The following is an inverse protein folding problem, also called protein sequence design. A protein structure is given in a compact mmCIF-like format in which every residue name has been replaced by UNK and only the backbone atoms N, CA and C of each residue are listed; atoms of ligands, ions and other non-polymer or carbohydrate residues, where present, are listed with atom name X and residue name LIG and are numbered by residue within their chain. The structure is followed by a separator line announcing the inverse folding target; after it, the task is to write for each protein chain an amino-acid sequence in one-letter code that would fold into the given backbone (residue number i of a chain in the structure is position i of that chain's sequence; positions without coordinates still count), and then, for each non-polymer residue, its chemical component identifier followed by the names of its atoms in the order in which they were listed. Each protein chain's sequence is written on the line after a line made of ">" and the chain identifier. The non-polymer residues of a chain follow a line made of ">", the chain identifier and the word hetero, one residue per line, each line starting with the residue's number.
data_IF_160385639339
#
_entry.id   IF_160385639339
#
_cell.length_a   1.000
_cell.length_b   1.000
_cell.length_c   1.000
_cell.angle_alpha   90.00
_cell.angle_beta   90.00
_cell.angle_gamma   90.00
#
_symmetry.space_group_name_H-M   'P 1'
#
loop_
_entity.id
_entity.type
_entity.pdbx_description
1 polymer ?
#
# COMPACT_ATOMS: atom_id res chain seq x y z
N UNK A 1 3.54 -21.36 4.61
CA UNK A 1 4.25 -21.90 3.34
C UNK A 1 4.47 -23.70 3.51
N UNK A 2 5.07 -24.05 4.38
CA UNK A 2 5.13 -25.65 4.93
C UNK A 2 4.03 -26.47 5.00
N UNK A 3 3.09 -25.85 5.23
CA UNK A 3 1.59 -26.30 5.19
C UNK A 3 1.08 -26.08 3.72
N UNK A 4 1.14 -25.10 2.79
CA UNK A 4 0.73 -24.86 1.84
C UNK A 4 1.16 -25.77 0.89
N UNK A 5 2.37 -25.72 0.56
CA UNK A 5 3.02 -26.80 -0.18
C UNK A 5 2.95 -28.04 0.26
N UNK A 6 2.67 -28.65 1.64
CA UNK A 6 2.45 -29.89 1.39
C UNK A 6 1.15 -30.35 1.39
N UNK A 7 0.18 -29.23 1.30
CA UNK A 7 -1.31 -29.80 1.00
C UNK A 7 -1.62 -29.43 -0.56
N UNK A 8 -0.60 -28.47 -1.35
CA UNK A 8 -0.26 -28.76 -2.78
C UNK A 8 -0.27 -30.35 -3.49
N UNK A 9 0.42 -30.58 -2.62
CA UNK A 9 1.43 -32.33 -2.95
C UNK A 9 -0.05 -32.67 -2.78
N UNK A 10 -0.77 -32.89 -1.58
CA UNK A 10 -1.58 -34.11 -1.37
C UNK A 10 -3.02 -34.14 -2.03
N UNK A 11 -3.77 -32.87 -2.17
CA UNK A 11 -4.86 -32.42 -2.74
C UNK A 11 -5.58 -32.06 -3.82
N UNK A 12 -4.18 -32.00 -4.79
CA UNK A 12 -4.67 -31.10 -6.11
C UNK A 12 -5.12 -29.78 -5.94
N UNK A 13 -5.86 -29.34 -5.04
CA UNK A 13 -6.27 -27.87 -4.91
C UNK A 13 -5.69 -27.19 -3.83
N UNK A 14 -4.82 -25.62 -4.03
CA UNK A 14 -4.28 -24.90 -3.35
C UNK A 14 -5.36 -24.48 -2.62
N UNK A 15 -5.48 -24.58 -1.40
CA UNK A 15 -6.37 -24.24 -0.36
C UNK A 15 -5.48 -22.59 0.48
N UNK A 16 -4.70 -22.14 0.02
CA UNK A 16 -4.64 -20.91 0.10
C UNK A 16 -3.07 -20.39 -0.59
N UNK A 17 -3.51 -19.95 -1.74
CA UNK A 17 -2.92 -19.45 -3.06
C UNK A 17 -2.46 -17.88 -2.70
N UNK A 18 -1.55 -17.48 -3.10
CA UNK A 18 -1.28 -16.10 -3.49
C UNK A 18 -0.90 -15.07 -2.77
N UNK A 19 -0.10 -14.41 -2.28
CA UNK A 19 -0.26 -12.86 -2.35
C UNK A 19 -0.24 -12.69 -0.49
N UNK A 20 0.33 -13.68 0.73
CA UNK A 20 0.66 -12.80 1.94
C UNK A 20 1.12 -11.22 2.15
N UNK A 21 0.59 -10.61 3.19
CA UNK A 21 0.60 -9.43 3.23
C UNK A 21 2.20 -9.07 3.00
N UNK A 22 2.82 -10.12 3.70
CA UNK A 22 4.79 -10.19 3.56
C UNK A 22 4.74 -10.39 2.49
N UNK A 23 4.55 -10.92 1.20
CA UNK A 23 4.58 -11.01 0.06
C UNK A 23 4.79 -10.10 -0.74
N UNK A 24 3.67 -9.05 -0.38
CA UNK A 24 3.34 -7.80 -0.94
C UNK A 24 4.41 -6.58 -0.57
N UNK A 25 4.75 -7.26 1.00
CA UNK A 25 6.32 -6.26 0.98
C UNK A 25 7.60 -6.23 0.37
N UNK A 26 7.22 -7.67 0.16
CA UNK A 26 8.87 -8.27 -0.45
C UNK A 26 8.61 -8.03 -1.97
N UNK A 27 7.37 -8.22 -2.59
CA UNK A 27 7.63 -7.24 -3.92
C UNK A 27 7.59 -5.83 -3.98
N UNK A 28 7.19 -4.89 -3.11
CA UNK A 28 7.23 -3.70 -3.09
C UNK A 28 8.54 -2.90 -2.82
N UNK A 29 9.61 -4.05 -2.36
CA UNK A 29 11.06 -3.91 -2.38
C UNK A 29 11.81 -3.68 -3.50
N UNK A 30 11.33 -4.52 -5.16
CA UNK A 30 12.07 -4.73 -6.02
C UNK A 30 11.24 -3.69 -7.10
N UNK A 31 11.99 -2.46 -7.37
CA UNK A 31 12.18 -1.57 -8.54
C UNK A 31 11.42 -1.93 -9.66
N UNK A 32 12.42 -3.25 -10.49
CA UNK A 32 12.03 -3.62 -11.98
C UNK A 32 10.71 -4.27 -11.43
N UNK A 33 9.77 -4.06 -12.51
CA UNK A 33 8.50 -4.61 -13.27
C UNK A 33 8.76 -6.62 -14.00
N UNK A 34 9.90 -7.00 -14.45
CA UNK A 34 10.14 -7.43 -15.46
C UNK A 34 9.81 -8.75 -14.86
N UNK A 35 8.74 -9.65 -15.22
CA UNK A 35 8.53 -10.94 -14.61
C UNK A 35 9.27 -12.09 -15.27
N UNK A 36 10.99 -12.12 -14.45
CA UNK A 36 11.70 -13.23 -14.12
C UNK A 36 11.54 -14.18 -13.87
N UNK A 37 11.16 -15.62 -14.08
CA UNK A 37 11.51 -16.86 -12.78
C UNK A 37 12.58 -16.43 -11.37
N UNK A 38 13.42 -16.06 -12.06
CA UNK A 38 14.63 -15.23 -10.80
C UNK A 38 14.47 -14.59 -10.32
N UNK A 39 13.66 -13.53 -10.79
CA UNK A 39 12.84 -12.42 -9.96
C UNK A 39 11.74 -13.14 -8.56
N UNK A 40 10.95 -14.26 -9.11
CA UNK A 40 9.82 -14.64 -8.54
C UNK A 40 10.29 -15.79 -7.71
N UNK A 41 11.57 -16.12 -7.70
CA UNK A 41 12.13 -16.96 -6.64
C UNK A 41 12.98 -15.87 -4.91
N UNK A 42 13.39 -14.69 -6.05
CA UNK A 42 14.29 -13.83 -5.42
C UNK A 42 13.06 -13.21 -4.17
N UNK A 43 11.67 -12.72 -4.62
CA UNK A 43 10.73 -12.50 -3.70
C UNK A 43 10.21 -13.67 -2.71
N UNK A 44 10.30 -14.84 -2.87
CA UNK A 44 9.82 -16.03 -2.30
C UNK A 44 10.83 -16.07 -0.95
N UNK A 45 12.16 -15.75 -1.32
CA UNK A 45 13.74 -16.08 -0.36
C UNK A 45 13.07 -14.57 1.02
N UNK A 46 13.02 -13.77 -0.18
CA UNK A 46 13.12 -12.17 0.42
C UNK A 46 12.42 -12.42 1.81
N UNK A 47 10.67 -12.81 1.38
CA UNK A 47 9.69 -13.01 1.95
C UNK A 47 9.59 -14.23 3.45
N UNK A 48 10.86 -15.29 2.70
CA UNK A 48 10.94 -16.56 4.09
C UNK A 48 11.71 -15.59 4.77
N UNK A 49 12.86 -14.28 4.44
CA UNK A 49 13.66 -14.03 5.16
C UNK A 49 13.01 -12.84 6.49
N UNK A 50 11.94 -12.29 5.72
CA UNK A 50 11.45 -11.08 6.74
C UNK A 50 10.17 -11.76 7.47
N UNK A 51 10.04 -12.67 6.98
CA UNK A 51 8.67 -13.65 7.98
C UNK A 51 9.43 -14.48 9.36
N UNK A 52 10.94 -14.39 9.12
CA UNK A 52 12.21 -14.84 10.15
C UNK A 52 12.53 -13.72 11.19
N UNK A 53 12.59 -12.56 10.54
CA UNK A 53 13.15 -11.68 11.11
C UNK A 53 12.68 -10.53 11.80
N UNK A 54 11.16 -10.85 11.17
CA UNK A 54 9.89 -9.78 11.91
C UNK A 54 8.72 -10.31 12.11
N UNK A 55 8.02 -9.75 13.44
CA UNK A 55 6.59 -9.97 13.57
C UNK A 55 5.57 -9.86 12.80
N UNK A 56 4.62 -10.40 12.83
CA UNK A 56 2.89 -10.19 12.19
C UNK A 56 2.57 -8.72 12.11
N UNK A 57 2.85 -8.28 13.20
CA UNK A 57 2.81 -6.61 13.59
C UNK A 57 3.73 -5.97 12.70
N UNK A 58 4.94 -5.98 12.67
CA UNK A 58 5.80 -5.47 12.36
C UNK A 58 5.89 -5.44 10.96
N UNK A 59 5.49 -6.42 9.98
CA UNK A 59 5.38 -6.49 8.53
C UNK A 59 3.57 -6.17 8.40
N UNK A 60 3.12 -6.19 9.32
CA UNK A 60 1.74 -5.18 8.88
C UNK A 60 2.07 -3.41 8.80
N UNK A 61 2.90 -3.28 9.78
CA UNK A 61 2.98 -1.85 9.88
C UNK A 61 4.04 -1.21 8.47
N UNK A 62 4.84 -2.24 8.29
CA UNK A 62 5.75 -1.56 7.00
C UNK A 62 4.94 -2.00 5.85
N UNK A 63 4.16 -2.82 5.53
CA UNK A 63 2.81 -2.30 4.40
C UNK A 63 2.17 -1.32 4.83
N UNK A 64 0.98 -1.05 5.70
CA UNK A 64 0.57 0.29 5.24
C UNK A 64 1.38 1.23 5.46
N UNK A 65 2.51 1.12 5.77
CA UNK A 65 3.23 2.51 5.75
C UNK A 65 3.77 2.96 4.34
N UNK A 66 4.35 1.58 3.60
CA UNK A 66 4.81 2.02 1.85
C UNK A 66 4.27 1.17 0.98
N UNK A 67 2.78 1.20 1.29
CA UNK A 67 1.96 0.80 0.16
C UNK A 67 1.59 1.92 -1.11
N UNK A 68 1.75 1.55 -2.06
CA UNK A 68 1.38 2.72 -3.27
C UNK A 68 0.15 2.77 -3.54
N UNK A 69 -1.39 3.89 -3.43
CA UNK A 69 -2.49 4.54 -3.29
C UNK A 69 -2.48 5.07 -4.21
N UNK A 70 -1.88 5.61 -4.98
CA UNK A 70 -2.07 6.49 -6.20
C UNK A 70 -1.99 7.73 -5.86
N UNK A 71 -2.05 8.65 -6.73
CA UNK A 71 -1.42 10.74 -6.54
C UNK A 71 -0.69 10.53 -5.25
N UNK A 72 0.80 9.83 -5.82
CA UNK A 72 2.02 9.48 -4.87
C UNK A 72 1.56 10.11 -3.21
N UNK A 73 0.46 9.11 -2.98
CA UNK A 73 0.26 8.65 -1.51
C UNK A 73 1.11 6.84 -1.53
N UNK A 74 1.93 6.77 -0.41
CA UNK A 74 3.06 5.79 0.09
C UNK A 74 2.32 5.73 1.69
N UNK A 75 1.41 4.59 1.76
CA UNK A 75 1.21 4.20 3.00
C UNK A 75 -0.60 5.19 3.24
N UNK A 76 -0.89 4.38 4.40
CA UNK A 76 -2.65 4.34 4.40
C UNK A 76 -2.66 6.31 5.08
N UNK A 77 -1.97 6.95 5.81
CA UNK A 77 -2.17 7.83 6.39
C UNK A 77 -1.35 8.90 5.31
N UNK A 78 -0.56 8.81 4.35
CA UNK A 78 -0.37 9.51 3.40
C UNK A 78 -1.65 9.98 2.23
N UNK A 79 -2.41 8.59 1.77
CA UNK A 79 -3.61 8.68 1.41
C UNK A 79 -4.37 9.04 1.88
N UNK A 80 -5.18 9.36 3.84
CA UNK A 80 -6.26 9.82 4.20
C UNK A 80 -5.87 11.40 4.48
N UNK A 81 -4.55 12.03 4.29
CA UNK A 81 -3.83 13.37 3.75
C UNK A 81 -4.86 13.80 2.51
N UNK A 82 -4.22 12.82 1.57
CA UNK A 82 -4.08 13.12 -0.10
C UNK A 82 -5.55 13.14 -0.60
N UNK A 83 -6.27 12.57 -0.07
CA UNK A 83 -7.69 11.64 -0.30
C UNK A 83 -8.93 12.93 0.21
N UNK A 84 -8.41 13.10 1.68
CA UNK A 84 -9.86 13.83 2.30
C UNK A 84 -8.91 15.10 3.40
N UNK A 85 -7.87 15.24 3.27
CA UNK A 85 -7.43 16.37 4.17
C UNK A 85 -7.38 15.74 5.68
N UNK A 86 -7.29 14.70 6.24
CA UNK A 86 -7.79 14.23 7.13
C UNK A 86 -6.79 13.21 8.05
N UNK A 87 -6.18 13.13 9.23
CA UNK A 87 -5.80 11.76 9.69
C UNK A 87 -6.63 10.27 9.48
N UNK A 88 -5.91 9.27 9.76
CA UNK A 88 -6.90 8.35 9.48
C UNK A 88 -7.96 8.03 10.56
N UNK A 89 -7.17 8.76 11.84
CA UNK A 89 -8.71 8.58 13.34
C UNK A 89 -9.44 8.90 12.72
N UNK A 90 -9.91 10.16 11.69
CA UNK A 90 -10.98 10.68 11.56
C UNK A 90 -11.55 10.44 9.77
N UNK A 91 -11.26 9.30 9.16
CA UNK A 91 -11.94 8.89 8.54
C UNK A 91 -13.10 8.41 8.75
N UNK A 92 -14.46 8.24 8.20
CA UNK A 92 -15.32 7.42 8.09
C UNK A 92 -15.27 6.53 7.62
N UNK A 93 -15.88 5.10 7.89
CA UNK A 93 -16.05 3.75 7.74
C UNK A 93 -16.16 3.47 5.85
N UNK A 94 -16.89 4.51 5.52
CA UNK A 94 -16.72 4.86 3.47
C UNK A 94 -15.59 4.95 3.03
N UNK A 95 -14.88 6.33 4.07
CA UNK A 95 -13.63 6.54 3.48
C UNK A 95 -12.56 5.49 3.80
N UNK A 96 -12.04 4.48 4.31
CA UNK A 96 -10.94 3.79 5.14
C UNK A 96 -11.53 2.72 4.08
N UNK A 97 -13.15 1.91 3.82
CA UNK A 97 -13.14 0.70 2.55
C UNK A 97 -12.81 1.16 1.14
N UNK A 98 -12.61 2.57 1.17
CA UNK A 98 -12.26 3.21 -0.05
C UNK A 98 -10.70 3.00 -0.61
N UNK A 99 -9.93 3.30 0.95
CA UNK A 99 -8.46 3.41 0.70
C UNK A 99 -7.86 2.37 0.70
N UNK A 100 -8.54 1.11 1.51
CA UNK A 100 -8.06 -0.41 1.58
C UNK A 100 -8.89 -0.88 0.13
N UNK A 101 -9.56 -0.45 -0.54
CA UNK A 101 -9.89 -1.00 -2.28
C UNK A 101 -8.86 -0.32 -3.25
N UNK A 102 -7.83 0.73 -3.05
CA UNK A 102 -6.92 1.11 -3.81
C UNK A 102 -5.16 0.04 -3.94
N UNK A 103 -4.86 -0.55 -3.06
CA UNK A 103 -3.90 -1.90 -3.54
C UNK A 103 -4.29 -2.41 -4.47
N UNK A 104 -4.93 -2.74 -4.88
CA UNK A 104 -5.45 -3.68 -6.44
C UNK A 104 -5.06 -3.00 -7.43
N UNK A 105 -5.59 -2.17 -7.67
CA UNK A 105 -5.24 -1.55 -8.97
C UNK A 105 -5.45 0.48 -8.41
N UNK A 106 -4.20 0.75 -8.04
CA UNK A 106 -4.22 2.18 -7.38
C UNK A 106 -4.37 3.11 -8.81
N UNK A 107 -4.12 3.10 -9.74
CA UNK A 107 -4.35 4.20 -11.01
C UNK A 107 -6.34 4.11 -11.38
N UNK A 108 -6.48 2.27 -11.12
CA UNK A 108 -7.93 2.28 -11.72
C UNK A 108 -9.50 2.48 -10.59
N UNK A 109 -9.10 2.23 -9.74
CA UNK A 109 -9.86 2.62 -8.65
C UNK A 109 -9.58 3.86 -7.73
N UNK A 110 -8.73 5.14 -8.51
CA UNK A 110 -8.34 6.21 -8.22
C UNK A 110 -9.83 7.17 -7.81
N UNK A 111 -10.00 7.42 -6.54
CA UNK A 111 -11.83 8.01 -6.71
C UNK A 111 -11.51 8.93 -7.16
N UNK A 112 -10.46 9.74 -7.61
CA UNK A 112 -10.26 11.71 -7.85
C UNK A 112 -10.39 11.29 -9.76
N UNK A 113 -9.57 10.23 -9.79
CA UNK A 113 -9.85 10.13 -11.57
C UNK A 113 -10.77 9.08 -12.03
N UNK A 114 -11.54 8.88 -11.39
CA UNK A 114 -12.56 6.99 -11.45
C UNK A 114 -13.59 6.82 -10.38
N UNK A 115 -14.59 8.35 -10.02
CA UNK A 115 -15.35 8.22 -8.80
C UNK A 115 -16.50 6.93 -8.64
N UNK A 116 -16.70 6.45 -10.15
CA UNK A 116 -17.77 5.52 -10.60
C UNK A 116 -16.86 4.14 -10.18
N UNK A 117 -15.80 3.73 -10.72
CA UNK A 117 -15.03 2.40 -10.32
C UNK A 117 -14.63 2.71 -8.98
N UNK A 118 -14.02 3.27 -8.41
CA UNK A 118 -13.96 3.66 -6.80
C UNK A 118 -14.96 3.67 -6.23
N UNK A 119 -16.40 3.92 -5.89
CA UNK A 119 -17.27 3.80 -5.62
C UNK A 119 -17.78 1.88 -5.77
N UNK A 120 -17.77 1.08 -6.67
CA UNK A 120 -18.01 -0.23 -6.84
C UNK A 120 -16.99 -0.68 -6.18
N UNK A 121 -15.79 -0.58 -5.88
CA UNK A 121 -14.39 -1.33 -5.36
C UNK A 121 -15.06 -0.70 -3.89
N UNK A 122 -14.80 -0.16 -3.35
CA UNK A 122 -15.26 0.79 -2.23
C UNK A 122 -16.38 -0.44 -1.62
N UNK A 123 -17.49 -0.54 -2.61
CA UNK A 123 -18.79 -0.92 -1.89
C UNK A 123 -18.98 -2.48 -1.55
N UNK A 124 -17.59 -3.14 -2.42
CA UNK A 124 -17.57 -4.36 -2.66
C UNK A 124 -16.99 -5.01 -1.49
N UNK A 125 -15.42 -3.83 -0.74
CA UNK A 125 -14.78 -4.16 0.70
C UNK A 125 -16.33 -3.61 1.23
N UNK A 126 -16.90 -2.67 1.64
CA UNK A 126 -18.04 -2.78 2.72
C UNK A 126 -18.41 -3.86 2.65
N UNK A 127 -19.09 -4.48 1.75
CA UNK A 127 -20.02 -6.21 1.79
C UNK A 127 -18.70 -7.31 2.49
N UNK A 128 -17.76 -7.32 2.10
CA UNK A 128 -16.69 -8.31 2.36
C UNK A 128 -16.61 -8.25 3.84
N UNK A 129 -16.34 -6.55 4.43
CA UNK A 129 -16.08 -6.26 5.88
C UNK A 129 -17.81 -6.45 6.50
N UNK A 130 -18.63 -6.31 6.20
CA UNK A 130 -19.84 -7.55 6.23
C UNK A 130 -19.96 -8.55 6.82
N UNK A 131 -20.05 -9.38 5.81
CA UNK A 131 -19.76 -10.39 5.27
C UNK A 131 -18.70 -11.15 6.56
N UNK A 132 -17.75 -10.76 6.76
CA UNK A 132 -16.88 -11.13 8.05
C UNK A 132 -17.06 -11.08 9.02
N UNK A 133 -17.83 -9.95 9.46
CA UNK A 133 -18.78 -9.55 10.83
C UNK A 133 -18.03 -8.39 11.40
N UNK A 134 -17.11 -7.90 10.59
CA UNK A 134 -16.08 -6.69 11.11
C UNK A 134 -17.05 -5.05 11.13
N UNK A 135 -18.11 -5.32 10.51
CA UNK A 135 -18.85 -4.92 10.86
C UNK A 135 -20.37 -4.97 10.44
N UNK A 136 -21.65 -4.35 11.51
CA UNK A 136 -22.66 -4.41 11.32
C UNK A 136 -23.33 -3.91 10.18
N UNK A 137 -24.53 -4.66 10.33
CA UNK A 137 -25.94 -4.28 8.91
C UNK A 137 -26.06 -2.59 9.07
N UNK A 138 -26.44 -1.81 9.79
CA UNK A 138 -26.56 -0.51 9.71
C UNK A 138 -25.43 0.25 9.95
N UNK A 139 -24.33 -0.12 10.19
CA UNK A 139 -23.39 0.46 9.99
C UNK A 139 -22.41 0.23 8.10
N UNK A 140 -22.87 -0.72 7.84
CA UNK A 140 -22.90 -1.45 6.55
C UNK A 140 -23.32 -0.65 5.29
N UNK A 141 -25.47 0.14 5.72
CA UNK A 141 -26.09 0.09 4.86
C UNK A 141 -25.79 2.05 5.06
N UNK A 142 -25.62 2.49 5.83
CA UNK A 142 -24.88 3.79 5.99
C UNK A 142 -23.54 4.06 5.52
N UNK A 143 -22.87 3.36 5.63
CA UNK A 143 -21.61 3.58 4.61
C UNK A 143 -21.60 3.50 3.22
N UNK A 144 -23.07 2.55 2.79
CA UNK A 144 -22.88 2.84 1.36
C UNK A 144 -23.93 3.81 0.61
N UNK A 145 -24.41 4.44 1.55
CA UNK A 145 -25.11 5.57 1.78
C UNK A 145 -24.49 6.37 1.38
N UNK A 146 -23.51 6.95 1.88
CA UNK A 146 -22.23 8.30 1.72
C UNK A 146 -21.56 7.76 0.13
N UNK A 147 -21.79 9.44 -0.41
CA UNK A 147 -21.34 9.63 -1.82
C UNK A 147 -19.33 9.51 -1.62
N UNK A 148 -19.07 9.47 -3.32
CA UNK A 148 -17.37 9.48 -3.18
C UNK A 148 -17.22 10.97 -2.77
N UNK A 149 -16.66 11.09 -1.84
CA UNK A 149 -16.51 13.17 -1.67
C UNK A 149 -14.85 12.68 -1.46
N UNK A 150 -14.12 12.18 -1.93
CA UNK A 150 -12.73 12.16 -1.97
C UNK A 150 -12.06 13.16 -3.42
N UNK A 151 -11.06 14.18 -2.83
CA UNK A 151 -10.52 15.30 -3.25
C UNK A 151 -9.02 15.66 -3.36
N UNK A 152 -8.56 15.92 -4.18
CA UNK A 152 -7.26 15.95 -3.89
C UNK A 152 -6.53 16.73 -3.23
N UNK A 153 -5.97 16.84 -2.19
CA UNK A 153 -5.54 17.78 -1.11
C UNK A 153 -3.80 17.37 -1.29
N UNK A 154 -3.31 18.81 -1.77
CA UNK A 154 -1.85 18.96 -1.73
C UNK A 154 -0.81 18.45 -0.22
N UNK A 155 0.06 17.76 -0.26
CA UNK A 155 0.52 18.07 0.86
C UNK A 155 1.31 19.64 1.20
N UNK A 156 1.11 19.83 1.92
CA UNK A 156 1.49 21.57 2.83
C UNK A 156 2.74 21.15 2.83
N UNK A 157 3.56 21.78 2.05
CA UNK A 157 5.22 21.25 2.34
C UNK A 157 5.24 21.45 3.93
N UNK A 158 6.01 20.26 4.91
CA UNK A 158 5.92 20.29 6.26
C UNK A 158 7.25 21.42 6.75
N UNK A 159 7.94 21.77 5.73
CA UNK A 159 8.87 22.77 5.84
C UNK A 159 9.22 23.21 4.60
N UNK A 160 8.97 24.63 4.00
CA UNK A 160 9.71 25.37 2.99
C UNK A 160 11.19 25.78 3.58
N UNK A 161 11.96 25.00 3.54
CA UNK A 161 13.72 25.19 3.84
C UNK A 161 14.47 24.95 2.23
N UNK A 162 14.51 25.85 1.04
CA UNK A 162 15.33 25.20 0.65
C UNK A 162 17.06 25.83 0.99
N UNK A 163 17.23 26.03 2.06
CA UNK A 163 17.96 26.16 2.62
C UNK A 163 18.77 25.03 3.56
N UNK A 164 17.87 24.21 3.89
CA UNK A 164 18.50 22.73 4.85
C UNK A 164 18.87 22.09 3.35
N UNK A 165 17.80 21.74 2.61
CA UNK A 165 18.40 21.09 1.47
C UNK A 165 19.60 21.47 0.72
N UNK A 166 19.91 22.74 0.61
CA UNK A 166 21.22 23.03 0.10
C UNK A 166 22.14 22.58 0.98
N UNK A 167 21.89 22.62 2.35
CA UNK A 167 23.02 21.91 3.28
C UNK A 167 22.91 20.88 3.35
N UNK A 168 22.40 19.89 3.05
CA UNK A 168 22.09 18.36 3.38
C UNK A 168 22.96 18.20 1.94
N UNK A 169 22.33 18.75 1.12
CA UNK A 169 23.16 18.68 -0.52
C UNK A 169 24.92 18.69 -0.27
N UNK A 170 24.82 20.41 0.25
CA UNK A 170 26.63 20.76 0.52
C UNK A 170 27.52 19.46 1.50
N UNK A 171 26.85 18.92 2.23
CA UNK A 171 27.23 18.12 3.46
C UNK A 171 27.40 16.87 2.41
N UNK A 172 26.28 16.00 1.79
CA UNK A 172 26.66 15.35 0.93
C UNK A 172 27.47 15.36 -0.30
N UNK A 173 27.55 16.22 -0.75
CA UNK A 173 28.84 16.67 -1.46
C UNK A 173 30.37 16.77 -0.98
N UNK A 174 30.52 17.07 0.34
CA UNK A 174 31.69 17.31 1.39
C UNK A 174 31.99 15.92 1.39
N UNK A 175 31.16 14.77 2.14
CA UNK A 175 31.45 13.67 1.83
C UNK A 175 31.85 13.00 0.91
N UNK A 176 31.12 12.70 0.11
CA UNK A 176 31.30 11.48 -0.96
C UNK A 176 31.43 12.19 -2.13
N UNK A 177 31.73 12.99 -2.23
CA UNK A 177 32.46 13.76 -3.76
C UNK A 177 30.91 13.70 -5.00
N UNK A 178 31.66 14.18 -6.27
CA UNK A 178 30.81 14.01 -7.38
C UNK A 178 30.38 12.38 -7.76
N UNK A 179 31.34 11.00 -6.62
CA UNK A 179 30.36 10.01 -6.55
C UNK A 179 29.02 10.17 -6.65
N UNK A 180 28.40 10.70 -5.63
CA UNK A 180 26.98 11.12 -5.20
C UNK A 180 25.95 10.84 -6.01
N UNK A 181 26.24 11.94 -7.30
CA UNK A 181 25.77 12.07 -8.83
C UNK A 181 25.72 11.14 -9.66
N UNK A 182 26.62 10.23 -9.98
CA UNK A 182 26.90 9.42 -10.76
C UNK A 182 25.67 7.88 -11.03
N UNK A 183 25.26 7.49 -9.84
CA UNK A 183 24.16 6.56 -9.70
C UNK A 183 22.49 6.97 -10.70
N UNK A 184 22.74 8.16 -10.73
CA UNK A 184 20.77 8.80 -11.34
C UNK A 184 20.90 8.57 -12.18
N UNK A 185 21.97 8.42 -13.35
CA UNK A 185 21.54 7.65 -15.06
C UNK A 185 22.55 6.37 -15.48
N UNK A 186 21.74 5.27 -15.32
CA UNK A 186 22.24 4.27 -16.39
C UNK A 186 20.89 3.49 -16.54
#
# INVERSE_FOLDING_TARGET
>A
MLRAAFELLKSGHVRSGGSTITMQVAKNFFLSREQTFSRKLSEILLALQIERSLSKEEIFNLYVNKIYLGKRAYGIAAAARIYYGKSVAQLSLAQVAMIAGLPKAPSRYNPINNPARAKQRRDWILGRMHALGSIDTARYQAALAQGVDASYHAPEPEIDAPYIAEMVRAEMFRRFGDEAYTLACG
#
